data_IF_156482259535
#
_entry.id   IF_156482259535
#
_cell.length_a   1.000
_cell.length_b   1.000
_cell.length_c   1.000
_cell.angle_alpha   90.00
_cell.angle_beta   90.00
_cell.angle_gamma   90.00
#
_symmetry.space_group_name_H-M   'P 1'
#
loop_
_entity.id
_entity.type
_entity.pdbx_description
1 polymer ?
#
# COMPACT_ATOMS: atom_id res chain seq x y z
N UNK A 1 9.46 9.46 14.20
CA UNK A 1 7.85 9.01 14.01
C UNK A 1 7.55 9.56 13.26
N UNK A 2 6.38 9.36 12.55
CA UNK A 2 5.74 10.12 12.13
C UNK A 2 3.98 10.31 12.11
N UNK A 3 3.35 10.57 12.65
CA UNK A 3 1.96 10.32 12.24
C UNK A 3 1.08 11.04 11.60
N UNK A 4 0.64 10.36 10.71
CA UNK A 4 -0.25 11.37 9.56
C UNK A 4 -2.34 10.44 9.51
N UNK A 5 -3.09 11.47 9.34
CA UNK A 5 -4.42 11.17 9.36
C UNK A 5 -5.00 11.94 8.24
N UNK A 6 -5.99 11.05 7.66
CA UNK A 6 -6.80 11.38 6.40
C UNK A 6 -7.31 10.11 5.68
N UNK A 7 -8.02 10.10 4.35
CA UNK A 7 -8.87 9.38 3.64
C UNK A 7 -8.28 8.20 3.23
N UNK A 8 -8.61 7.10 3.12
CA UNK A 8 -7.71 5.99 2.10
C UNK A 8 -8.42 5.39 1.29
N UNK A 9 -8.31 5.11 0.35
CA UNK A 9 -8.70 3.61 -0.37
C UNK A 9 -7.87 2.83 -0.69
N UNK A 10 -7.82 1.65 -1.65
CA UNK A 10 -7.55 0.39 -1.90
C UNK A 10 -6.89 0.13 -3.24
N UNK A 11 -5.56 -0.82 -3.46
CA UNK A 11 -5.24 -0.57 -4.74
C UNK A 11 -4.78 -1.99 -5.00
N UNK A 12 -4.08 -2.34 -6.24
CA UNK A 12 -3.05 -3.79 -6.61
C UNK A 12 -4.23 -4.77 -6.16
N UNK A 13 -3.42 -5.91 -6.96
CA UNK A 13 -4.09 -7.12 -6.87
C UNK A 13 -4.56 -7.21 -8.94
N UNK A 14 -4.66 -8.34 -8.81
CA UNK A 14 -5.39 -8.83 -10.07
C UNK A 14 -6.58 -8.40 -10.78
N UNK A 15 -7.83 -7.70 -9.74
CA UNK A 15 -8.61 -7.54 -9.41
C UNK A 15 -8.55 -5.97 -9.39
N UNK A 16 -7.56 -4.80 -9.89
CA UNK A 16 -7.51 -3.42 -9.85
C UNK A 16 -7.14 -3.14 -11.05
N UNK A 17 -8.52 -2.88 -11.51
CA UNK A 17 -8.88 -2.53 -13.69
C UNK A 17 -8.42 -1.03 -13.35
N UNK A 18 -8.58 -0.40 -11.92
CA UNK A 18 -8.03 0.91 -12.14
C UNK A 18 -6.79 1.17 -12.62
N UNK A 19 -5.87 0.52 -12.62
CA UNK A 19 -4.63 0.63 -13.05
C UNK A 19 -4.04 -0.64 -14.61
N UNK A 20 -3.26 0.13 -15.14
CA UNK A 20 -2.99 -0.67 -16.57
C UNK A 20 -2.31 -1.93 -16.30
N UNK A 21 -2.61 -2.77 -17.32
CA UNK A 21 -1.49 -4.22 -16.83
C UNK A 21 -0.31 -4.11 -16.82
N UNK A 22 0.44 -3.25 -17.45
CA UNK A 22 1.63 -3.16 -17.30
C UNK A 22 2.26 -2.26 -15.77
N UNK A 23 1.36 -1.22 -15.45
CA UNK A 23 1.90 -0.61 -14.44
C UNK A 23 2.23 -1.21 -13.33
N UNK A 24 3.51 -0.49 -13.09
CA UNK A 24 4.44 -0.65 -11.89
C UNK A 24 4.19 -0.23 -10.67
N UNK A 25 5.39 -0.29 -9.91
CA UNK A 25 5.35 0.26 -8.64
C UNK A 25 6.87 1.34 -8.35
N UNK A 26 6.56 2.54 -7.44
CA UNK A 26 7.30 3.14 -7.19
C UNK A 26 8.74 2.89 -7.23
N UNK A 27 8.92 1.68 -5.28
CA UNK A 27 10.22 1.54 -5.58
C UNK A 27 10.58 -0.03 -5.10
N UNK A 28 9.59 -0.84 -5.82
CA UNK A 28 9.84 -1.93 -6.20
C UNK A 28 10.05 -2.12 -7.46
N UNK A 29 10.81 -3.05 -8.04
CA UNK A 29 11.49 -3.02 -9.24
C UNK A 29 11.15 -4.44 -9.73
N UNK A 30 11.33 -5.46 -8.93
CA UNK A 30 11.15 -7.34 -9.12
C UNK A 30 10.74 -7.89 -7.73
N UNK A 31 9.88 -8.81 -8.28
CA UNK A 31 9.18 -9.68 -7.38
C UNK A 31 9.92 -10.07 -6.77
N UNK A 32 11.48 -10.38 -6.70
CA UNK A 32 12.57 -10.44 -5.65
C UNK A 32 12.63 -9.52 -4.76
N UNK A 33 12.52 -8.30 -4.88
CA UNK A 33 12.29 -6.98 -4.19
C UNK A 33 11.32 -7.38 -2.63
N UNK A 34 10.30 -7.77 -2.46
CA UNK A 34 9.55 -8.12 -1.32
C UNK A 34 8.64 -9.65 -2.21
N UNK A 35 9.39 -10.77 -2.28
CA UNK A 35 8.86 -11.67 -2.72
C UNK A 35 7.15 -12.30 -1.99
N UNK A 36 7.52 -11.81 -1.17
CA UNK A 36 6.52 -12.35 0.15
C UNK A 36 4.90 -11.33 -0.44
N UNK A 37 5.06 -10.44 -1.15
CA UNK A 37 3.57 -9.56 -1.03
C UNK A 37 2.83 -9.51 -2.43
N UNK A 38 3.71 -10.94 -3.17
CA UNK A 38 3.40 -10.85 -4.56
C UNK A 38 2.77 -12.44 -4.44
N UNK A 39 1.31 -12.74 -5.66
CA UNK A 39 0.97 -13.38 -5.99
C UNK A 39 2.39 -14.91 -6.25
N UNK A 40 2.19 -16.17 -6.61
CA UNK A 40 3.17 -17.36 -6.99
C UNK A 40 2.73 -17.28 -8.20
N UNK A 41 1.66 -17.07 -8.62
CA UNK A 41 1.36 -16.71 -9.78
C UNK A 41 1.27 -15.66 -11.32
N UNK A 42 1.52 -14.82 -11.60
CA UNK A 42 1.15 -13.51 -12.68
C UNK A 42 -0.17 -13.51 -13.20
N UNK A 43 -1.09 -12.63 -13.15
CA UNK A 43 -2.42 -12.99 -13.66
C UNK A 43 -2.46 -12.80 -14.95
N UNK A 44 -3.29 -13.57 -15.72
CA UNK A 44 -3.10 -13.46 -17.37
C UNK A 44 -3.40 -12.49 -18.05
N UNK A 45 -2.31 -11.72 -18.64
CA UNK A 45 -1.98 -10.59 -19.36
C UNK A 45 -1.91 -9.43 -18.91
N UNK A 46 -0.86 -9.53 -17.63
CA UNK A 46 -0.34 -8.79 -16.79
C UNK A 46 0.91 -9.09 -16.96
N UNK A 47 2.03 -7.84 -17.29
CA UNK A 47 3.34 -7.62 -16.74
C UNK A 47 3.63 -6.60 -15.78
N UNK A 48 2.92 -5.91 -15.69
CA UNK A 48 3.14 -4.63 -13.87
C UNK A 48 2.87 -5.34 -13.04
N UNK A 49 3.78 -5.17 -12.07
CA UNK A 49 3.85 -5.39 -10.28
C UNK A 49 2.79 -5.27 -9.51
N UNK A 50 1.82 -4.28 -10.07
CA UNK A 50 0.89 -3.64 -9.64
C UNK A 50 0.00 -4.76 -9.45
N UNK A 51 -0.36 -5.48 -10.52
CA UNK A 51 -1.86 -6.11 -10.37
C UNK A 51 -1.22 -7.50 -10.26
N UNK A 52 0.50 -8.06 -9.93
CA UNK A 52 0.58 -8.79 -9.37
C UNK A 52 0.50 -8.71 -7.97
N UNK A 53 0.71 -8.21 -7.23
CA UNK A 53 0.50 -8.17 -6.02
C UNK A 53 -0.27 -8.73 -5.14
N UNK A 54 -0.37 -9.54 -3.90
CA UNK A 54 -1.42 -10.40 -3.16
C UNK A 54 -2.07 -9.25 -2.23
N UNK A 55 -3.35 -9.50 -2.82
CA UNK A 55 -4.33 -8.74 -2.11
C UNK A 55 -4.55 -8.71 -0.80
N UNK A 56 -4.32 -10.07 0.16
CA UNK A 56 -4.51 -10.62 1.17
C UNK A 56 -2.91 -10.42 1.88
N UNK A 57 -2.22 -9.70 1.51
CA UNK A 57 -1.30 -9.12 2.45
C UNK A 57 -1.68 -7.84 2.47
N UNK A 58 -0.99 -7.52 3.99
CA UNK A 58 -0.93 -5.87 3.99
C UNK A 58 0.28 -4.94 3.26
N UNK A 59 0.11 -4.38 2.68
CA UNK A 59 0.08 -2.91 2.01
C UNK A 59 0.12 -1.86 1.99
N UNK A 60 0.70 -0.83 1.46
CA UNK A 60 0.56 0.85 1.34
C UNK A 60 1.35 1.18 1.13
N UNK A 61 0.88 2.00 0.47
CA UNK A 61 1.19 3.21 -0.97
C UNK A 61 1.13 4.89 0.51
N UNK A 62 1.67 5.19 0.75
CA UNK A 62 2.01 6.71 0.60
C UNK A 62 2.56 7.98 0.46
N UNK A 63 2.52 9.17 0.35
CA UNK A 63 3.52 9.89 -0.13
C UNK A 63 5.18 10.01 0.34
N UNK A 64 5.27 9.14 0.08
CA UNK A 64 6.61 9.09 1.22
C UNK A 64 7.61 10.14 0.87
N UNK A 65 8.23 10.80 1.59
CA UNK A 65 9.43 11.91 1.99
C UNK A 65 10.52 10.81 1.39
N UNK A 66 11.22 11.05 0.31
CA UNK A 66 12.35 10.18 -0.14
C UNK A 66 14.11 10.67 0.14
N UNK A 67 13.59 12.20 0.76
CA UNK A 67 14.58 12.44 1.22
C UNK A 67 14.61 12.05 2.30
N UNK A 68 14.07 12.25 3.63
CA UNK A 68 13.65 11.68 5.01
C UNK A 68 14.09 9.79 4.49
N UNK A 69 13.57 8.98 3.97
CA UNK A 69 13.45 7.75 4.02
C UNK A 69 13.74 7.25 2.61
N UNK A 70 15.16 6.69 2.07
CA UNK A 70 15.34 6.15 0.90
C UNK A 70 14.01 5.10 0.25
N UNK A 71 14.50 4.91 -0.97
CA UNK A 71 13.49 3.99 -1.35
C UNK A 71 13.96 2.41 -1.24
N UNK A 72 15.11 2.45 -1.05
CA UNK A 72 15.99 0.78 -0.50
C UNK A 72 15.64 0.80 0.98
N UNK A 73 15.55 1.87 1.88
CA UNK A 73 14.57 1.74 3.24
C UNK A 73 13.57 1.36 3.49
N UNK A 74 12.54 1.68 2.77
CA UNK A 74 10.81 1.58 2.46
C UNK A 74 10.81 0.16 2.88
N UNK A 75 12.19 -0.82 1.95
CA UNK A 75 11.76 -2.04 2.18
C UNK A 75 11.98 -2.72 3.15
N UNK A 76 12.50 -2.15 4.27
CA UNK A 76 12.59 -2.67 5.84
C UNK A 76 12.04 -2.34 6.54
N UNK A 77 11.07 -1.19 6.31
CA UNK A 77 10.26 -0.79 7.98
C UNK A 77 9.12 -1.31 7.09
N UNK A 78 8.38 -0.68 8.41
CA UNK A 78 7.00 -1.39 8.51
C UNK A 78 6.03 -0.08 8.91
N UNK A 79 4.52 0.36 8.47
CA UNK A 79 3.61 1.73 8.78
C UNK A 79 2.59 0.87 10.12
N UNK A 80 2.00 1.26 10.65
CA UNK A 80 0.87 0.93 11.44
C UNK A 80 0.00 1.99 10.90
N UNK A 81 -1.14 0.75 10.67
CA UNK A 81 -2.64 1.62 9.96
C UNK A 81 -3.42 1.54 11.53
N UNK A 82 -4.52 2.53 11.15
CA UNK A 82 -5.20 2.33 12.08
C UNK A 82 -6.90 3.34 11.65
N UNK A 83 -7.86 2.26 11.92
CA UNK A 83 -9.47 2.88 11.71
C UNK A 83 -9.28 3.82 12.94
N UNK A 84 -9.69 4.78 12.89
CA UNK A 84 -9.82 6.23 13.40
C UNK A 84 -11.68 5.77 14.39
N UNK A 85 -12.39 5.08 12.90
CA UNK A 85 -13.61 5.44 13.97
C UNK A 85 -13.55 4.02 14.76
N UNK A 86 -12.79 2.58 14.69
CA UNK A 86 -13.43 1.69 15.25
C UNK A 86 -11.95 1.72 16.84
N UNK A 87 -10.87 2.15 16.29
CA UNK A 87 -9.46 1.51 16.67
C UNK A 87 -8.78 0.68 16.76
N UNK A 88 -9.72 -0.25 15.72
CA UNK A 88 -8.37 -1.53 14.76
C UNK A 88 -7.49 -0.78 14.29
N UNK A 89 -6.30 -1.52 14.53
CA UNK A 89 -5.39 -1.21 13.87
C UNK A 89 -4.47 -2.47 13.17
N UNK A 90 -3.61 -2.56 12.27
CA UNK A 90 -2.82 -3.40 11.68
C UNK A 90 -1.77 -2.83 10.84
N UNK A 91 -0.52 -3.85 11.13
CA UNK A 91 1.20 -3.47 10.54
C UNK A 91 0.97 -3.70 8.79
N UNK A 92 1.75 -2.77 8.36
CA UNK A 92 1.47 -2.89 6.96
C UNK A 92 2.76 -2.69 6.15
N UNK A 93 3.11 -2.96 5.36
CA UNK A 93 4.71 -2.68 4.23
C UNK A 93 4.71 -1.74 3.29
N UNK A 94 5.35 -0.61 3.37
CA UNK A 94 5.34 0.35 2.20
C UNK A 94 5.41 -0.68 1.23
N UNK A 95 4.36 -0.18 -0.20
CA UNK A 95 4.65 -1.05 -1.53
C UNK A 95 4.83 -0.46 -2.55
N UNK A 96 4.46 1.05 -2.43
CA UNK A 96 3.91 2.06 -3.69
C UNK A 96 4.32 3.33 -3.04
N UNK A 97 3.94 4.40 -4.05
CA UNK A 97 4.04 5.70 -3.59
C UNK A 97 2.75 6.44 -4.18
N UNK A 98 1.81 7.79 -3.61
CA UNK A 98 1.39 7.69 -3.80
C UNK A 98 0.20 7.82 -2.85
N UNK A 99 -1.31 7.81 -2.87
CA UNK A 99 -2.23 8.29 -3.80
C UNK A 99 -1.23 9.96 -4.27
N UNK A 100 -1.87 10.59 -5.25
CA UNK A 100 -1.66 11.79 -6.08
C UNK A 100 -2.52 12.67 -5.06
N UNK A 101 -1.88 13.81 -4.66
CA UNK A 101 -2.97 14.63 -3.48
C UNK A 101 -3.61 15.27 -3.86
N UNK A 102 -4.07 15.88 -5.54
CA UNK A 102 -5.45 15.88 -5.62
C UNK A 102 -6.17 15.03 -5.48
N UNK A 103 -5.95 13.80 -5.21
CA UNK A 103 -7.48 12.66 -4.54
C UNK A 103 -8.02 13.06 -3.21
N UNK A 104 -7.41 13.93 -2.46
CA UNK A 104 -7.60 14.34 -1.25
C UNK A 104 -7.73 12.79 -0.64
N UNK A 105 -6.85 11.77 -0.31
CA UNK A 105 -6.52 10.64 0.07
C UNK A 105 -5.18 10.58 0.38
N UNK A 106 -5.10 9.82 1.61
CA UNK A 106 -3.66 10.00 2.56
C UNK A 106 -2.99 8.83 2.27
N UNK A 107 -3.77 7.72 1.74
CA UNK A 107 -3.13 6.47 1.85
C UNK A 107 -3.87 5.05 0.98
N UNK A 108 -3.23 4.75 0.17
CA UNK A 108 -3.83 3.36 -0.61
C UNK A 108 -3.35 2.35 0.27
N UNK A 109 -4.11 1.62 0.36
CA UNK A 109 -3.77 -0.03 1.24
C UNK A 109 -4.52 -0.90 0.54
N UNK A 110 -3.72 -2.43 0.60
CA UNK A 110 -4.30 -3.70 0.09
C UNK A 110 -5.95 -3.69 0.59
N UNK A 111 -6.48 -4.81 -0.57
CA UNK A 111 -7.98 -4.75 -0.05
C UNK A 111 -8.11 -5.50 0.77
N UNK A 112 -7.09 -6.99 1.15
CA UNK A 112 -6.82 -7.29 2.87
C UNK A 112 -6.84 -6.63 4.12
N UNK A 113 -6.07 -5.46 3.97
CA UNK A 113 -6.09 -4.85 4.62
C UNK A 113 -7.43 -3.71 4.98
N UNK A 114 -7.92 -3.34 3.92
CA UNK A 114 -9.07 -2.91 3.86
C UNK A 114 -10.39 -3.69 4.79
N UNK A 115 -10.39 -4.90 4.46
CA UNK A 115 -11.27 -5.92 5.00
C UNK A 115 -11.20 -5.97 6.42
N UNK A 116 -9.61 -6.24 6.84
CA UNK A 116 -9.15 -6.76 8.40
C UNK A 116 -9.44 -5.44 9.05
N UNK A 117 -9.68 -4.36 8.31
CA UNK A 117 -9.83 -3.05 9.68
C UNK A 117 -11.00 -2.69 9.32
N UNK A 118 -11.89 -3.23 8.83
CA UNK A 118 -13.59 -2.64 8.44
C UNK A 118 -13.54 -1.38 7.59
N UNK A 119 -12.59 -1.02 6.94
CA UNK A 119 -12.52 0.31 5.59
C UNK A 119 -13.34 0.08 4.73
N UNK A 120 -14.31 0.92 4.27
CA UNK A 120 -14.53 1.54 2.66
C UNK A 120 -13.95 2.46 2.65
N UNK A 121 -13.60 2.65 1.18
CA UNK A 121 -13.06 4.18 0.68
C UNK A 121 -13.70 5.59 1.15
N UNK A 122 -12.25 5.97 1.07
CA UNK A 122 -12.44 7.58 1.77
C UNK A 122 -13.10 7.37 3.13
N UNK A 123 -12.66 6.11 4.38
CA UNK A 123 -12.87 6.09 5.29
C UNK A 123 -11.66 6.67 5.93
N UNK A 124 -11.72 7.48 7.04
CA UNK A 124 -9.99 8.01 7.70
C UNK A 124 -9.45 6.95 8.53
N UNK A 125 -8.64 7.11 8.40
CA UNK A 125 -7.18 6.18 8.75
C UNK A 125 -6.20 7.34 9.72
N UNK A 126 -5.53 6.75 10.58
CA UNK A 126 -4.42 7.43 10.92
C UNK A 126 -3.06 6.08 10.64
N UNK A 127 -1.92 6.75 9.91
CA UNK A 127 -0.69 6.19 9.70
C UNK A 127 0.42 6.89 10.42
N UNK A 128 1.14 5.46 11.30
CA UNK A 128 2.01 6.21 11.75
C UNK A 128 3.69 5.07 11.41
N UNK A 129 4.32 6.45 10.70
CA UNK A 129 5.65 5.74 10.14
C UNK A 129 6.59 6.48 10.57
N UNK A 130 8.21 5.69 10.99
CA UNK A 130 8.36 4.47 10.73
C UNK A 130 8.13 3.33 11.73
N UNK A 131 7.29 2.13 11.75
CA UNK A 131 7.44 1.43 12.69
C UNK A 131 8.88 -0.17 11.92
N UNK A 132 9.91 0.10 13.81
CA UNK A 132 10.94 -0.43 13.31
C UNK A 132 10.68 -2.22 13.88
#
# INVERSE_FOLDING_TARGET
>A
MTRLRGKVSWFGGPDDTGVSPDEGLAFIYDVSDAPHLFLDQQPAGTSGLARRLDPEQFYIACRWNYDVTSKSELLTLKALVRNVRTGQYAVAEPADWGPHQDTDRLADISPGLMSALGLTTDDEVEVIFPLK
#
